data_IF_887949692932
#
_entry.id   IF_887949692932
#
_cell.length_a   1.000
_cell.length_b   1.000
_cell.length_c   1.000
_cell.angle_alpha   90.00
_cell.angle_beta   90.00
_cell.angle_gamma   90.00
#
_symmetry.space_group_name_H-M   'P 1'
#
loop_
_entity.id
_entity.type
_entity.pdbx_description
1 polymer ?
#
# COMPACT_ATOMS: atom_id res chain seq x y z
N UNK A 1 -38.98 -0.54 8.04
CA UNK A 1 -37.65 -0.32 8.85
C UNK A 1 -36.59 0.14 7.98
N UNK A 2 -35.72 1.09 8.53
CA UNK A 2 -34.46 1.05 7.48
C UNK A 2 -33.46 0.42 7.61
N UNK A 3 -33.36 -0.74 6.46
CA UNK A 3 -32.25 -1.92 6.72
C UNK A 3 -31.06 -1.16 5.28
N UNK A 4 -30.11 -1.84 6.36
CA UNK A 4 -28.48 -1.35 5.43
C UNK A 4 -28.98 -2.09 3.84
N UNK A 5 -27.85 -1.46 3.15
CA UNK A 5 -28.13 -2.19 1.18
C UNK A 5 -27.35 -3.45 1.31
N UNK A 6 -26.60 -3.81 2.41
CA UNK A 6 -26.11 -5.33 2.72
C UNK A 6 -26.55 -6.17 3.28
N UNK A 7 -26.46 -7.90 2.52
CA UNK A 7 -27.46 -8.58 3.03
C UNK A 7 -26.44 -9.57 4.32
N UNK A 8 -27.11 -10.54 4.60
CA UNK A 8 -26.39 -11.61 5.33
C UNK A 8 -25.24 -12.41 4.94
N UNK A 9 -25.44 -12.71 3.51
CA UNK A 9 -24.74 -13.30 2.32
C UNK A 9 -23.28 -12.39 2.14
N UNK A 10 -23.57 -10.95 2.03
CA UNK A 10 -22.03 -10.35 1.89
C UNK A 10 -21.77 -10.19 3.82
N UNK A 11 -22.11 -10.38 4.92
CA UNK A 11 -21.25 -10.25 5.64
C UNK A 11 -20.55 -12.44 6.03
N UNK A 12 -21.54 -13.32 5.34
CA UNK A 12 -21.05 -14.10 5.34
C UNK A 12 -19.81 -15.00 4.40
N UNK A 13 -19.76 -13.81 3.16
CA UNK A 13 -18.50 -13.90 2.44
C UNK A 13 -17.38 -13.18 2.74
N UNK A 14 -17.77 -12.36 3.58
CA UNK A 14 -16.59 -11.85 3.66
C UNK A 14 -15.35 -12.57 5.02
N UNK A 15 -16.25 -13.20 6.08
CA UNK A 15 -15.01 -14.42 6.22
C UNK A 15 -14.73 -15.51 5.65
N UNK A 16 -14.95 -15.54 4.15
CA UNK A 16 -14.48 -16.73 3.38
C UNK A 16 -13.60 -15.63 2.62
N UNK A 17 -13.20 -14.72 2.69
CA UNK A 17 -11.92 -13.89 1.93
C UNK A 17 -12.65 -13.85 0.24
N UNK A 18 -13.79 -13.58 0.07
CA UNK A 18 -14.49 -13.69 -1.36
C UNK A 18 -14.41 -12.40 -1.91
N UNK A 19 -13.42 -12.32 -3.25
CA UNK A 19 -13.58 -11.35 -3.70
C UNK A 19 -14.18 -10.78 -4.50
N UNK A 20 -15.33 -10.73 -4.13
CA UNK A 20 -17.20 -10.72 -4.81
C UNK A 20 -17.75 -9.99 -3.83
N UNK A 21 -17.15 -10.73 -2.50
CA UNK A 21 -17.54 -9.26 -1.44
C UNK A 21 -17.81 -7.95 -1.06
N UNK A 22 -18.66 -6.98 -1.48
CA UNK A 22 -18.97 -5.91 -1.25
C UNK A 22 -18.27 -5.56 0.16
N UNK A 23 -17.97 -6.31 1.29
CA UNK A 23 -18.14 -5.99 2.59
C UNK A 23 -15.87 -5.62 2.30
N UNK A 24 -15.48 -6.40 1.74
CA UNK A 24 -13.95 -7.41 1.32
C UNK A 24 -13.26 -5.94 2.10
N UNK A 25 -11.90 -5.95 3.10
CA UNK A 25 -11.15 -5.42 3.10
C UNK A 25 -9.34 -5.63 2.59
N UNK A 26 -9.10 -4.83 1.87
CA UNK A 26 -7.87 -5.39 1.53
C UNK A 26 -6.78 -3.68 1.90
N UNK A 27 -6.00 -4.23 2.73
CA UNK A 27 -4.94 -2.86 2.55
C UNK A 27 -3.33 -3.47 2.03
N UNK A 28 -3.16 -2.61 1.78
CA UNK A 28 -1.17 -2.50 1.07
C UNK A 28 -0.33 -2.05 1.74
N UNK A 29 0.68 -2.08 2.96
CA UNK A 29 1.65 -1.58 3.55
C UNK A 29 2.88 -1.34 2.51
N UNK A 30 3.03 -0.47 2.45
CA UNK A 30 4.53 -0.02 1.56
C UNK A 30 5.16 1.13 2.46
N UNK A 31 6.68 0.17 2.73
CA UNK A 31 7.35 0.95 3.98
C UNK A 31 8.28 2.28 2.90
N UNK A 32 8.48 3.37 3.72
CA UNK A 32 8.50 4.83 3.51
C UNK A 32 10.19 4.26 2.97
N UNK A 33 10.90 5.13 1.68
CA UNK A 33 11.82 5.25 0.84
C UNK A 33 12.84 3.76 1.77
N UNK A 34 12.21 2.48 1.54
CA UNK A 34 13.21 1.07 2.38
C UNK A 34 14.23 1.39 2.38
N UNK A 35 15.03 0.89 1.15
CA UNK A 35 16.74 1.01 1.54
C UNK A 35 17.40 2.37 1.93
N UNK A 36 17.07 3.38 2.08
CA UNK A 36 17.36 4.76 2.74
C UNK A 36 17.12 4.77 4.05
N UNK A 37 15.96 4.01 4.46
CA UNK A 37 15.63 3.86 5.86
C UNK A 37 16.49 2.66 6.28
N UNK A 38 16.32 1.51 5.99
CA UNK A 38 17.30 0.50 6.73
C UNK A 38 18.64 1.14 6.77
N UNK A 39 19.24 2.13 5.55
CA UNK A 39 20.40 2.86 6.40
C UNK A 39 20.69 3.76 7.14
N UNK A 40 19.51 4.78 7.72
CA UNK A 40 19.67 5.41 8.50
C UNK A 40 19.00 4.58 9.54
N UNK A 41 18.18 3.52 10.23
CA UNK A 41 18.34 2.71 11.32
C UNK A 41 19.64 1.92 11.42
N UNK A 42 20.36 1.12 10.47
CA UNK A 42 21.70 0.74 11.13
C UNK A 42 22.63 1.46 11.23
N UNK A 43 22.68 2.66 11.02
CA UNK A 43 24.11 3.56 10.82
C UNK A 43 22.87 4.82 12.08
N UNK A 44 22.15 4.33 12.94
CA UNK A 44 21.75 5.00 13.88
C UNK A 44 21.67 6.51 13.74
N UNK A 45 21.24 7.00 12.58
CA UNK A 45 21.22 8.15 12.02
C UNK A 45 19.70 9.12 12.54
N UNK A 46 20.20 10.42 12.59
CA UNK A 46 18.33 10.84 13.09
C UNK A 46 17.40 10.92 11.65
N UNK A 47 16.62 10.97 12.02
CA UNK A 47 15.58 10.67 10.61
C UNK A 47 15.01 12.02 10.17
N UNK A 48 16.21 13.08 9.93
CA UNK A 48 16.08 14.25 9.76
C UNK A 48 17.12 14.22 8.51
N UNK A 49 18.00 13.32 8.94
CA UNK A 49 19.08 13.59 8.14
C UNK A 49 19.25 12.78 6.79
N UNK A 50 19.55 14.05 5.57
CA UNK A 50 19.50 13.85 4.34
C UNK A 50 20.34 12.29 4.41
N UNK A 51 20.06 11.56 3.45
CA UNK A 51 20.74 9.77 3.01
C UNK A 51 20.18 9.67 1.44
N UNK A 52 21.09 9.09 0.77
CA UNK A 52 20.78 8.65 -0.60
C UNK A 52 21.39 7.15 -0.32
N UNK A 53 20.91 6.45 -0.50
CA UNK A 53 21.75 4.68 -0.99
C UNK A 53 22.47 4.53 -2.18
N UNK A 54 23.09 4.42 -2.59
CA UNK A 54 23.69 4.10 -3.83
C UNK A 54 24.41 2.85 -4.26
N UNK A 55 24.50 2.75 -5.35
CA UNK A 55 25.02 1.23 -6.30
C UNK A 55 26.45 2.13 -6.94
N UNK A 56 27.41 1.44 -7.43
CA UNK A 56 28.24 1.96 -8.12
C UNK A 56 28.31 3.43 -9.03
N UNK A 57 27.04 3.52 -9.82
CA UNK A 57 26.78 4.76 -10.76
C UNK A 57 25.80 5.45 -10.31
N UNK A 58 24.90 5.15 -9.32
CA UNK A 58 23.98 5.48 -9.03
C UNK A 58 23.01 5.45 -7.94
N UNK A 59 22.26 6.82 -7.48
CA UNK A 59 21.59 6.67 -6.56
C UNK A 59 20.17 5.94 -6.60
N UNK A 60 19.71 5.04 -6.21
CA UNK A 60 18.70 3.85 -6.00
C UNK A 60 17.80 4.24 -5.14
N UNK A 61 17.73 4.90 -3.64
CA UNK A 61 16.89 5.14 -2.84
C UNK A 61 17.22 6.70 -2.25
N UNK A 62 16.24 7.41 -2.11
CA UNK A 62 16.57 8.18 -1.01
C UNK A 62 15.31 8.61 -0.09
N UNK A 63 16.01 8.99 1.10
CA UNK A 63 15.35 9.60 2.40
C UNK A 63 14.23 10.35 1.82
N UNK A 64 12.99 10.98 2.53
CA UNK A 64 12.38 12.20 2.26
C UNK A 64 13.07 13.21 2.70
N UNK A 65 13.69 13.74 3.62
CA UNK A 65 15.08 14.86 3.95
C UNK A 65 15.51 15.66 2.61
N UNK A 66 16.01 14.24 2.00
CA UNK A 66 16.82 14.19 0.93
C UNK A 66 15.97 14.38 -0.76
N UNK A 67 14.90 13.96 -0.54
CA UNK A 67 14.06 14.08 -2.11
C UNK A 67 13.22 15.57 -1.85
N UNK A 68 13.46 16.28 -0.30
CA UNK A 68 12.70 17.39 -0.48
C UNK A 68 13.96 18.82 -0.91
N UNK A 69 14.90 18.63 -0.76
CA UNK A 69 16.02 19.10 -1.71
C UNK A 69 15.91 19.08 -3.08
N UNK A 70 14.92 18.13 -4.11
CA UNK A 70 14.64 18.51 -4.99
C UNK A 70 15.08 16.92 -5.85
N UNK A 71 16.09 16.41 -5.34
CA UNK A 71 17.04 15.28 -5.98
C UNK A 71 15.83 14.46 -5.95
N UNK A 72 15.86 12.83 -7.16
CA UNK A 72 15.37 12.23 -7.37
C UNK A 72 16.08 11.02 -7.86
N UNK A 73 15.45 9.94 -7.48
CA UNK A 73 16.22 8.55 -7.98
C UNK A 73 16.92 8.08 -9.24
N UNK A 74 17.91 7.98 -9.53
CA UNK A 74 18.65 7.84 -11.14
C UNK A 74 19.88 9.41 -10.81
N UNK A 75 19.57 10.19 -9.98
CA UNK A 75 21.14 11.38 -10.33
C UNK A 75 21.96 10.94 -10.06
N UNK A 76 22.99 11.29 -10.34
CA UNK A 76 24.31 11.05 -10.08
C UNK A 76 24.94 11.44 -8.84
N UNK A 77 26.05 10.63 -8.71
CA UNK A 77 26.55 11.30 -6.79
C UNK A 77 27.29 13.21 -6.78
N UNK A 78 27.72 13.23 -8.32
CA UNK A 78 28.04 14.95 -8.46
C UNK A 78 26.82 15.94 -8.25
N UNK A 79 26.00 15.20 -8.82
CA UNK A 79 24.15 15.96 -8.72
C UNK A 79 23.97 15.98 -6.88
N UNK A 80 24.10 14.91 -6.59
CA UNK A 80 23.77 15.07 -5.11
C UNK A 80 24.31 15.63 -4.34
N UNK A 81 25.72 15.83 -4.45
CA UNK A 81 26.55 17.10 -3.49
C UNK A 81 26.69 17.81 -4.54
N UNK A 82 25.95 18.39 -5.12
CA UNK A 82 25.51 19.62 -5.79
C UNK A 82 24.07 20.54 -5.07
N UNK A 83 23.34 19.75 -5.07
CA UNK A 83 22.17 19.73 -4.57
C UNK A 83 22.26 19.67 -2.76
N UNK A 84 22.53 18.58 -2.51
CA UNK A 84 22.23 18.86 -1.03
C UNK A 84 23.80 18.42 -0.38
N UNK A 85 24.30 19.48 -0.31
CA UNK A 85 25.71 19.39 0.01
C UNK A 85 26.03 18.25 1.32
N UNK A 86 25.22 18.71 2.38
CA UNK A 86 25.03 17.92 3.94
C UNK A 86 25.04 16.12 3.49
N UNK A 87 24.70 15.82 2.00
CA UNK A 87 23.84 14.59 2.07
C UNK A 87 24.97 13.44 2.59
N UNK A 88 24.38 12.08 3.14
CA UNK A 88 24.87 10.90 3.44
C UNK A 88 24.51 10.38 2.31
N UNK A 89 25.85 10.09 1.79
CA UNK A 89 25.79 8.88 0.47
C UNK A 89 26.03 7.43 0.83
N UNK A 90 25.10 6.72 1.27
CA UNK A 90 25.90 5.40 2.07
C UNK A 90 25.80 4.56 0.75
N UNK A 91 26.80 4.00 0.22
CA UNK A 91 27.13 2.97 -0.81
C UNK A 91 26.68 1.46 0.09
N UNK A 92 25.89 0.66 -1.03
CA UNK A 92 25.60 -0.60 -0.78
C UNK A 92 26.31 -1.61 -0.13
N UNK A 93 26.36 -2.56 0.81
CA UNK A 93 26.98 -3.58 0.75
C UNK A 93 27.87 -4.06 -0.58
N UNK A 94 28.99 -5.16 -0.35
CA UNK A 94 29.42 -5.95 -1.52
C UNK A 94 29.65 -7.42 -1.45
N UNK A 95 29.88 -8.11 -2.42
CA UNK A 95 30.10 -9.06 -2.60
C UNK A 95 31.75 -8.76 -3.22
N UNK A 96 32.71 -9.60 -2.15
CA UNK A 96 33.90 -8.73 -3.23
C UNK A 96 34.58 -11.00 -3.43
N UNK A 97 35.66 -10.56 -4.66
CA UNK A 97 36.27 -11.98 -5.15
C UNK A 97 36.87 -12.31 -4.36
N UNK A 98 36.57 -13.92 -4.28
CA UNK A 98 37.35 -14.79 -3.58
C UNK A 98 36.53 -14.71 -1.63
N UNK A 99 35.67 -13.66 -1.63
CA UNK A 99 34.88 -13.97 0.10
C UNK A 99 33.24 -14.48 -0.14
N UNK A 100 33.17 -15.25 0.84
CA UNK A 100 31.61 -15.74 0.75
C UNK A 100 30.77 -15.14 1.81
N UNK A 101 30.73 -14.06 1.99
CA UNK A 101 29.86 -13.19 2.74
C UNK A 101 29.97 -11.87 2.18
N UNK A 102 28.98 -10.97 2.08
CA UNK A 102 28.85 -9.55 1.80
C UNK A 102 29.78 -8.79 3.08
N UNK A 103 29.92 -7.85 2.69
CA UNK A 103 30.16 -6.63 4.09
C UNK A 103 30.07 -5.22 3.35
N UNK A 104 29.60 -4.39 4.31
CA UNK A 104 29.43 -2.92 3.83
C UNK A 104 31.44 -2.41 4.06
N UNK A 105 31.56 -1.89 3.33
CA UNK A 105 33.24 -1.60 2.67
C UNK A 105 33.33 0.35 2.55
N UNK A 106 34.42 0.23 3.21
CA UNK A 106 34.75 1.90 3.13
C UNK A 106 35.83 2.00 1.95
N UNK A 107 36.81 0.77 1.59
CA UNK A 107 37.17 0.91 0.60
C UNK A 107 36.57 0.49 -0.71
N UNK A 108 34.63 0.70 -1.04
CA UNK A 108 34.67 0.36 -1.87
C UNK A 108 34.46 0.60 -3.69
N UNK A 109 34.77 2.66 -3.32
CA UNK A 109 35.34 2.93 -4.55
C UNK A 109 37.08 2.61 -5.62
N UNK A 110 37.41 2.13 -4.28
CA UNK A 110 38.84 1.48 -5.12
C UNK A 110 38.52 0.07 -5.82
N UNK A 111 37.19 -0.83 -5.45
CA UNK A 111 36.95 -2.18 -5.90
C UNK A 111 35.71 -2.09 -6.74
N UNK A 112 35.11 -0.99 -7.33
CA UNK A 112 34.32 -0.94 -7.76
C UNK A 112 33.72 -1.90 -9.21
N UNK A 113 35.25 -1.91 -9.98
CA UNK A 113 34.85 -3.06 -11.16
C UNK A 113 35.13 -4.73 -10.87
N UNK A 114 35.68 -4.83 -9.40
CA UNK A 114 35.15 -6.34 -9.10
C UNK A 114 34.26 -6.91 -8.36
N UNK A 115 34.08 -5.61 -6.83
CA UNK A 115 33.18 -6.12 -6.08
C UNK A 115 31.25 -5.84 -6.80
N UNK A 116 30.87 -6.88 -6.45
CA UNK A 116 29.32 -7.08 -6.63
C UNK A 116 28.33 -5.97 -5.39
N UNK A 117 27.21 -5.05 -6.64
CA UNK A 117 26.02 -5.22 -5.03
C UNK A 117 25.64 -5.69 -4.34
N UNK A 118 25.71 -5.87 -3.16
CA UNK A 118 24.71 -6.91 -1.90
C UNK A 118 23.53 -6.29 -1.58
N UNK A 119 22.29 -6.43 -1.44
CA UNK A 119 21.30 -5.93 -1.16
C UNK A 119 20.72 -7.41 -0.20
N UNK A 120 21.39 -7.99 0.27
CA UNK A 120 21.07 -9.15 1.15
C UNK A 120 21.23 -8.19 2.10
N UNK A 121 21.55 -7.56 2.97
CA UNK A 121 21.22 -6.51 4.31
C UNK A 121 19.86 -6.26 4.21
N UNK A 122 19.13 -5.33 3.17
CA UNK A 122 18.15 -4.96 3.17
C UNK A 122 17.12 -5.94 2.72
N UNK A 123 17.43 -7.37 2.18
CA UNK A 123 16.63 -8.22 1.80
C UNK A 123 16.66 -8.73 3.36
N UNK A 124 16.89 -8.78 3.89
CA UNK A 124 16.88 -9.74 5.41
C UNK A 124 15.94 -8.57 6.29
N UNK A 125 16.50 -7.39 6.19
CA UNK A 125 15.21 -6.77 6.97
C UNK A 125 13.53 -6.70 6.61
N UNK A 126 13.42 -6.96 5.27
CA UNK A 126 12.37 -6.76 4.63
C UNK A 126 12.21 -8.37 5.06
N UNK A 127 12.28 -9.93 5.48
CA UNK A 127 11.45 -10.34 5.90
C UNK A 127 11.60 -10.73 7.40
N UNK A 128 12.27 -9.89 7.91
CA UNK A 128 12.12 -10.00 9.50
C UNK A 128 10.57 -8.60 10.22
N UNK A 129 10.49 -8.28 8.87
CA UNK A 129 9.43 -7.25 8.92
C UNK A 129 7.86 -7.56 8.73
N UNK A 130 7.85 -8.47 7.24
CA UNK A 130 7.12 -9.22 7.08
C UNK A 130 6.90 -10.21 8.20
N UNK A 131 7.60 -10.94 9.08
CA UNK A 131 7.58 -12.17 10.02
C UNK A 131 7.24 -11.23 11.40
N UNK A 132 7.38 -10.12 11.80
CA UNK A 132 6.97 -8.89 12.54
C UNK A 132 5.66 -8.32 12.28
N UNK A 133 4.62 -8.04 11.57
CA UNK A 133 3.90 -7.67 10.67
C UNK A 133 2.63 -8.74 10.75
N UNK A 134 3.18 -10.53 10.74
CA UNK A 134 2.42 -11.30 10.53
C UNK A 134 1.89 -12.23 12.05
N UNK A 135 3.28 -11.23 12.93
CA UNK A 135 3.12 -11.47 14.39
C UNK A 135 2.05 -10.83 14.86
N UNK A 136 1.70 -9.58 14.34
CA UNK A 136 0.61 -9.16 14.72
C UNK A 136 -1.00 -8.85 14.13
N UNK A 137 -1.04 -10.17 13.60
CA UNK A 137 -2.51 -9.92 12.95
C UNK A 137 -3.26 -11.00 13.85
N UNK A 138 -4.13 -11.05 14.09
CA UNK A 138 -5.06 -12.03 14.92
C UNK A 138 -4.48 -13.84 13.90
N UNK A 139 -4.79 -14.63 14.86
CA UNK A 139 -5.04 -16.19 14.48
C UNK A 139 -4.51 -16.40 13.39
N UNK A 140 -3.40 -17.14 13.21
CA UNK A 140 -2.41 -17.30 11.67
C UNK A 140 -3.83 -18.38 10.71
N UNK A 141 -4.63 -19.49 11.25
CA UNK A 141 -5.50 -19.89 10.72
C UNK A 141 -6.54 -18.94 9.79
N UNK A 142 -6.88 -17.76 9.95
CA UNK A 142 -7.27 -16.50 8.98
C UNK A 142 -6.23 -15.74 8.29
N UNK A 143 -5.06 -15.82 8.29
CA UNK A 143 -3.98 -14.78 7.90
C UNK A 143 -3.96 -14.78 6.69
N UNK A 144 -4.45 -13.72 5.23
CA UNK A 144 -3.90 -14.03 4.08
C UNK A 144 -3.02 -12.90 4.00
N UNK A 145 -1.80 -13.07 3.63
CA UNK A 145 -0.64 -12.19 3.29
C UNK A 145 0.60 -12.27 2.36
N UNK A 146 -0.20 -11.53 1.32
CA UNK A 146 0.77 -11.37 -0.10
C UNK A 146 2.37 -10.92 -0.05
N UNK A 147 3.17 -10.83 0.06
CA UNK A 147 4.21 -10.49 -0.34
C UNK A 147 4.31 -9.61 -2.04
N UNK A 148 3.93 -8.24 -2.05
CA UNK A 148 4.20 -7.66 -3.32
C UNK A 148 5.19 -7.70 -3.85
N UNK A 149 6.30 -6.81 -2.94
CA UNK A 149 7.61 -6.53 -3.38
C UNK A 149 8.28 -6.94 -2.17
N UNK A 150 9.56 -6.45 -1.95
CA UNK A 150 10.66 -6.35 -1.37
C UNK A 150 10.48 -5.62 0.20
N UNK A 151 9.46 -4.16 0.02
CA UNK A 151 8.88 -3.49 0.92
C UNK A 151 7.25 -2.99 0.65
N UNK A 152 6.56 -3.83 -0.28
CA UNK A 152 5.49 -3.73 -0.25
C UNK A 152 4.74 -5.46 0.15
N UNK A 153 3.58 -5.06 1.18
CA UNK A 153 3.05 -6.43 1.66
C UNK A 153 1.10 -5.98 1.62
N UNK A 154 0.48 -7.10 0.81
CA UNK A 154 -0.86 -7.16 0.97
C UNK A 154 -1.39 -7.64 1.94
N UNK A 155 -2.29 -7.16 2.91
CA UNK A 155 -3.25 -7.90 3.71
C UNK A 155 -4.78 -7.99 3.36
N UNK A 156 -5.24 -9.31 3.33
CA UNK A 156 -7.16 -9.05 3.21
C UNK A 156 -7.35 -9.85 4.37
N UNK A 157 -7.95 -8.50 4.98
CA UNK A 157 -8.23 -8.50 6.51
C UNK A 157 -9.90 -8.59 6.91
N UNK A 158 -10.47 -9.27 5.50
CA UNK A 158 -11.62 -9.72 5.62
C UNK A 158 -12.34 -10.33 6.61
N UNK A 159 -11.39 -11.65 6.97
CA UNK A 159 -12.05 -12.34 7.95
C UNK A 159 -11.58 -11.89 9.26
N UNK A 160 -10.93 -11.15 9.69
CA UNK A 160 -9.91 -9.94 10.84
C UNK A 160 -11.06 -9.14 10.95
N UNK A 161 -11.48 -8.45 10.23
CA UNK A 161 -12.95 -7.44 10.17
C UNK A 161 -13.96 -8.71 10.22
N UNK A 162 -14.39 -8.88 9.98
CA UNK A 162 -15.54 -9.96 10.45
C UNK A 162 -15.93 -9.91 12.05
N UNK A 163 -14.53 -11.04 12.27
CA UNK A 163 -14.03 -11.75 13.58
C UNK A 163 -14.85 -10.16 14.80
N UNK A 164 -13.90 -8.93 14.35
CA UNK A 164 -14.40 -7.86 14.78
C UNK A 164 -16.19 -6.80 15.34
N UNK A 165 -16.57 -7.16 13.62
CA UNK A 165 -18.05 -6.64 13.30
C UNK A 165 -18.88 -7.74 14.35
N UNK A 166 -18.70 -8.60 14.50
CA UNK A 166 -19.56 -9.28 15.37
C UNK A 166 -19.17 -9.78 16.64
N UNK A 167 -18.07 -9.55 16.99
CA UNK A 167 -17.81 -8.79 18.66
C UNK A 167 -18.37 -7.36 19.10
N UNK A 168 -18.44 -6.38 18.05
CA UNK A 168 -18.56 -4.92 18.35
C UNK A 168 -20.21 -4.99 18.17
N UNK A 169 -20.66 -5.58 17.36
CA UNK A 169 -22.34 -5.10 16.83
C UNK A 169 -22.82 -6.70 16.98
N UNK A 170 -23.39 -6.83 18.33
CA UNK A 170 -23.98 -7.97 18.77
C UNK A 170 -25.29 -8.48 17.72
N UNK A 171 -25.80 -7.44 17.14
CA UNK A 171 -27.15 -7.24 16.50
C UNK A 171 -26.51 -8.08 15.10
N UNK A 172 -25.39 -8.27 14.53
CA UNK A 172 -25.01 -9.19 13.18
C UNK A 172 -24.54 -10.70 13.87
N UNK A 173 -24.93 -10.80 15.26
CA UNK A 173 -24.33 -12.29 15.61
C UNK A 173 -25.51 -13.11 15.40
N UNK A 174 -26.59 -12.30 15.32
CA UNK A 174 -28.20 -13.71 14.87
C UNK A 174 -27.52 -14.14 13.69
N UNK A 175 -27.51 -15.75 13.22
CA UNK A 175 -27.78 -16.24 12.38
C UNK A 175 -29.43 -16.45 11.75
N UNK A 176 -29.94 -15.84 10.53
CA UNK A 176 -31.27 -15.85 10.30
C UNK A 176 -30.71 -17.25 8.68
N UNK A 177 -32.07 -17.86 8.72
CA UNK A 177 -32.35 -19.08 8.10
C UNK A 177 -31.93 -18.03 6.45
N UNK A 178 -32.03 -17.10 6.10
CA UNK A 178 -31.92 -16.07 5.01
C UNK A 178 -30.80 -15.37 4.42
N UNK A 179 -30.25 -15.73 3.95
CA UNK A 179 -28.74 -15.27 3.54
C UNK A 179 -29.02 -13.99 3.03
N UNK A 180 -30.09 -13.96 2.14
CA UNK A 180 -30.77 -12.20 1.49
C UNK A 180 -31.33 -11.26 2.48
N UNK A 181 -31.24 -11.96 3.90
CA UNK A 181 -31.92 -11.12 4.61
C UNK A 181 -31.20 -9.83 4.68
N UNK A 182 -31.57 -8.58 4.65
CA UNK A 182 -30.73 -7.34 4.55
C UNK A 182 -29.93 -6.92 5.96
N UNK A 183 -29.24 -6.68 6.33
CA UNK A 183 -28.58 -6.43 7.75
C UNK A 183 -29.25 -5.43 8.32
N UNK A 184 -29.82 -4.94 9.87
CA UNK A 184 -30.18 -3.78 10.03
C UNK A 184 -28.79 -2.85 9.84
N UNK A 185 -29.20 -1.78 10.00
CA UNK A 185 -28.31 -0.74 10.02
C UNK A 185 -27.21 -0.39 11.14
N UNK A 186 -26.48 -0.28 10.39
CA UNK A 186 -25.13 0.05 11.97
C UNK A 186 -25.58 1.23 12.74
N UNK A 187 -25.89 0.85 14.48
CA UNK A 187 -27.03 1.59 15.42
C UNK A 187 -25.47 2.81 15.58
N UNK A 188 -25.89 3.77 15.75
CA UNK A 188 -25.06 5.40 15.33
C UNK A 188 -23.57 5.69 15.59
N UNK A 189 -23.10 6.01 14.69
CA UNK A 189 -21.66 6.26 14.37
C UNK A 189 -20.61 7.18 15.13
N UNK A 190 -20.77 6.95 16.64
CA UNK A 190 -20.01 7.68 17.51
C UNK A 190 -18.66 6.81 17.61
N UNK A 191 -18.29 5.57 16.30
CA UNK A 191 -17.42 4.67 16.37
C UNK A 191 -16.60 5.07 15.10
N UNK A 192 -16.93 5.85 13.77
CA UNK A 192 -16.20 5.98 12.84
C UNK A 192 -15.10 6.93 12.99
N UNK A 193 -13.75 6.48 13.59
CA UNK A 193 -12.57 7.28 14.15
C UNK A 193 -11.65 7.87 12.95
N UNK A 194 -11.93 8.53 11.99
CA UNK A 194 -10.78 9.37 10.76
C UNK A 194 -10.04 9.76 11.34
N UNK A 195 -9.70 9.94 12.48
CA UNK A 195 -8.94 11.25 13.05
C UNK A 195 -7.76 11.74 12.58
N UNK A 196 -7.00 10.28 12.74
CA UNK A 196 -5.77 9.79 11.82
C UNK A 196 -5.78 9.32 10.21
N UNK A 197 -6.84 9.17 9.73
CA UNK A 197 -6.58 8.51 8.44
C UNK A 197 -7.02 9.79 7.00
N UNK A 198 -6.40 9.78 6.23
CA UNK A 198 -6.32 10.29 5.06
C UNK A 198 -7.81 9.26 4.36
N UNK A 199 -9.15 9.83 4.85
CA UNK A 199 -10.62 9.40 3.70
C UNK A 199 -10.60 10.60 2.92
N UNK A 200 -10.24 9.52 1.47
CA UNK A 200 -10.94 10.19 -0.25
C UNK A 200 -12.70 10.54 0.24
N UNK A 201 -12.10 12.06 0.24
CA UNK A 201 -13.69 12.96 0.04
C UNK A 201 -14.61 11.99 -0.63
N UNK A 202 -15.95 11.79 -0.25
CA UNK A 202 -17.62 11.61 -1.14
C UNK A 202 -17.88 12.79 -0.89
N UNK A 203 -18.07 13.28 -2.61
CA UNK A 203 -18.79 14.17 -2.97
C UNK A 203 -20.55 14.49 -2.86
N UNK A 204 -21.19 13.57 -2.36
CA UNK A 204 -21.96 13.70 -1.93
C UNK A 204 -22.93 11.92 -1.19
N UNK A 205 -21.89 12.15 0.15
CA UNK A 205 -22.69 10.74 0.93
C UNK A 205 -23.89 10.98 1.66
N UNK A 206 -24.93 10.19 1.80
CA UNK A 206 -25.79 10.30 2.62
C UNK A 206 -24.57 10.12 3.88
N UNK A 207 -25.07 11.23 5.54
CA UNK A 207 -24.46 11.08 6.45
C UNK A 207 -24.81 10.02 7.51
N UNK A 208 -25.44 8.87 6.59
CA UNK A 208 -25.76 7.69 7.50
C UNK A 208 -24.66 6.47 7.02
N UNK A 209 -23.50 5.97 8.13
CA UNK A 209 -22.67 4.63 7.93
C UNK A 209 -23.35 3.72 7.36
N UNK A 210 -22.85 3.10 6.48
CA UNK A 210 -23.15 1.64 5.96
C UNK A 210 -22.23 0.63 6.62
N UNK A 211 -22.31 -0.28 6.38
CA UNK A 211 -21.19 -2.02 7.01
C UNK A 211 -20.07 -1.78 6.35
N UNK A 212 -20.05 -1.43 4.97
CA UNK A 212 -18.50 -1.10 4.38
C UNK A 212 -17.67 -0.06 4.92
N UNK A 213 -18.52 1.14 5.03
CA UNK A 213 -17.85 2.09 6.10
C UNK A 213 -17.23 1.77 7.25
N UNK A 214 -18.12 1.00 8.13
CA UNK A 214 -17.64 -0.15 9.29
C UNK A 214 -16.62 -0.70 9.19
N UNK A 215 -16.80 -1.87 8.00
CA UNK A 215 -15.19 -2.61 7.71
C UNK A 215 -14.08 -2.31 7.20
N UNK A 216 -14.22 -1.01 6.48
CA UNK A 216 -12.75 -0.22 6.18
C UNK A 216 -12.34 0.15 7.52
N UNK A 217 -12.96 1.05 8.31
CA UNK A 217 -12.32 1.80 9.62
C UNK A 217 -11.89 0.69 10.81
N UNK A 218 -12.30 -0.10 10.35
CA UNK A 218 -12.11 -1.46 11.47
C UNK A 218 -10.67 -1.63 10.84
N UNK A 219 -10.61 -2.12 9.46
CA UNK A 219 -9.46 -2.15 8.96
C UNK A 219 -8.63 -1.32 8.97
N UNK A 220 -8.91 -0.06 8.78
CA UNK A 220 -8.30 1.01 9.22
C UNK A 220 -7.46 1.08 10.60
N UNK A 221 -7.82 0.66 11.68
CA UNK A 221 -7.66 0.98 12.79
C UNK A 221 -6.75 -0.80 13.41
N UNK A 222 -6.96 -1.87 12.57
CA UNK A 222 -6.09 -2.18 12.04
C UNK A 222 -4.68 -2.29 12.10
N UNK A 223 -4.54 -1.33 10.71
CA UNK A 223 -3.56 -1.02 9.59
C UNK A 223 -2.71 -0.23 10.44
N UNK A 224 -3.51 0.87 11.38
CA UNK A 224 -2.68 2.25 12.16
C UNK A 224 -2.27 1.98 13.32
N UNK A 225 -2.58 0.49 14.06
CA UNK A 225 -1.84 -0.64 15.05
C UNK A 225 -0.57 -0.89 14.57
N UNK A 226 -0.50 -2.08 13.23
CA UNK A 226 -0.05 -2.40 13.20
C UNK A 226 1.46 -0.98 12.22
N UNK A 227 1.33 -0.12 11.94
CA UNK A 227 2.26 1.07 11.30
C UNK A 227 2.53 1.48 12.98
N UNK A 228 2.27 1.74 13.81
CA UNK A 228 2.37 2.13 14.93
C UNK A 228 3.50 1.21 15.54
N UNK A 229 3.43 -0.56 15.68
CA UNK A 229 4.21 -1.28 16.44
C UNK A 229 5.17 -1.10 15.51
N UNK A 230 5.14 -1.59 14.32
CA UNK A 230 6.81 -1.02 13.38
C UNK A 230 7.63 -0.15 13.72
N UNK A 231 6.77 1.08 13.53
CA UNK A 231 7.47 2.19 14.11
C UNK A 231 8.42 1.51 14.99
N UNK A 232 7.52 1.36 16.35
CA UNK A 232 8.24 1.84 17.72
C UNK A 232 9.17 0.60 17.75
N UNK A 233 9.07 -0.44 17.58
CA UNK A 233 10.21 -1.76 17.26
C UNK A 233 11.36 -1.57 16.50
N UNK A 234 11.25 -0.79 15.18
CA UNK A 234 12.33 -1.18 14.26
C UNK A 234 12.78 0.33 13.63
N UNK A 235 11.93 1.90 14.36
CA UNK A 235 12.12 3.19 13.75
C UNK A 235 11.43 3.02 12.43
N UNK A 236 10.80 2.06 11.53
CA UNK A 236 11.10 2.23 10.20
C UNK A 236 9.21 2.89 10.22
N UNK A 237 9.13 3.58 9.18
CA UNK A 237 8.18 4.16 9.06
C UNK A 237 7.35 3.24 7.81
N UNK A 238 5.90 3.49 7.35
CA UNK A 238 5.28 2.61 6.47
C UNK A 238 4.15 3.37 6.16
N UNK A 239 3.51 3.89 4.85
CA UNK A 239 2.52 4.23 4.33
C UNK A 239 1.55 2.96 3.91
N UNK A 240 0.22 3.22 4.05
CA UNK A 240 -0.74 2.47 3.76
C UNK A 240 -2.13 2.88 3.13
N UNK A 241 -2.69 1.95 2.13
CA UNK A 241 -3.75 2.18 1.69
C UNK A 241 -4.82 1.28 1.93
N UNK A 242 -5.87 1.57 2.31
CA UNK A 242 -7.10 0.52 2.25
C UNK A 242 -8.61 0.65 1.74
N UNK A 243 -8.66 -0.64 0.97
CA UNK A 243 -10.09 -0.51 -0.05
C UNK A 243 -10.65 -1.63 -0.17
N UNK A 244 -11.44 -1.89 -0.73
CA UNK A 244 -12.31 -3.01 -1.11
C UNK A 244 -11.45 -4.33 -2.15
N UNK A 245 -10.22 -3.73 -2.47
CA UNK A 245 -9.42 -4.53 -3.44
C UNK A 245 -8.03 -4.08 -3.56
N UNK A 246 -7.22 -4.79 -4.28
CA UNK A 246 -5.91 -4.59 -4.46
C UNK A 246 -5.56 -3.59 -4.87
N UNK A 247 -5.97 -2.94 -6.35
CA UNK A 247 -5.62 -2.20 -6.90
C UNK A 247 -5.98 -0.49 -6.13
N UNK A 248 -6.79 -0.71 -5.62
CA UNK A 248 -7.05 0.77 -5.15
C UNK A 248 -6.20 1.10 -4.25
N UNK A 249 -6.42 -0.33 -3.02
CA UNK A 249 -5.24 -0.28 -1.84
C UNK A 249 -3.97 0.49 -2.39
N UNK A 250 -3.31 -0.54 -3.35
CA UNK A 250 -2.07 0.29 -3.86
C UNK A 250 -1.79 2.01 -4.18
N UNK A 251 -2.96 2.28 -4.94
CA UNK A 251 -2.84 3.73 -5.43
C UNK A 251 -3.30 4.45 -3.99
N UNK A 252 -3.79 3.71 -3.09
CA UNK A 252 -4.46 4.39 -1.76
C UNK A 252 -2.46 4.40 -0.38
N UNK A 253 -1.57 3.44 -0.92
CA UNK A 253 -0.74 3.69 -0.30
C UNK A 253 0.71 4.51 -0.60
N UNK A 254 0.27 4.45 -2.19
CA UNK A 254 1.06 5.38 -2.88
C UNK A 254 0.87 7.37 -2.61
N UNK A 255 -0.31 7.49 -2.15
CA UNK A 255 -1.28 8.53 -2.32
C UNK A 255 -0.94 9.59 -1.17
N UNK A 256 -0.71 9.64 0.11
CA UNK A 256 0.00 10.44 0.95
C UNK A 256 1.51 9.48 1.58
N UNK A 257 2.23 10.13 1.02
CA UNK A 257 3.90 9.29 2.21
C UNK A 257 4.48 10.75 1.98
N UNK A 258 5.44 10.17 3.87
CA UNK A 258 5.76 9.43 4.66
C UNK A 258 4.40 9.06 5.21
N UNK A 259 4.60 7.73 6.08
CA UNK A 259 4.34 7.85 7.32
C UNK A 259 2.54 8.12 7.75
N UNK A 260 1.44 8.13 6.40
CA UNK A 260 0.36 8.06 6.36
C UNK A 260 -0.61 6.39 5.89
N UNK A 261 -1.45 6.81 6.44
CA UNK A 261 -2.53 5.66 5.67
C UNK A 261 -3.78 6.61 4.94
N UNK A 262 -4.36 6.05 3.86
CA UNK A 262 -5.25 6.24 3.00
C UNK A 262 -6.38 5.62 2.89
N UNK A 263 -7.63 5.91 3.55
CA UNK A 263 -9.11 4.90 3.40
C UNK A 263 -9.64 5.23 2.12
N UNK A 264 -10.04 4.58 1.25
CA UNK A 264 -10.67 5.09 -0.12
C UNK A 264 -11.87 4.03 -0.14
N UNK A 265 -13.11 4.74 0.22
CA UNK A 265 -14.01 4.12 0.37
C UNK A 265 -14.43 3.56 -1.20
N UNK A 266 -15.46 2.79 -1.29
CA UNK A 266 -16.22 2.29 -2.61
C UNK A 266 -16.88 3.24 -3.29
N UNK A 267 -17.95 4.47 -2.61
CA UNK A 267 -18.34 5.96 -3.14
C UNK A 267 -17.50 6.25 -3.28
N UNK A 268 -16.34 7.05 -3.09
CA UNK A 268 -15.50 7.72 -3.17
C UNK A 268 -14.32 7.22 -4.44
N UNK A 269 -14.47 5.85 -5.13
CA UNK A 269 -13.53 4.94 -6.04
C UNK A 269 -13.33 5.43 -7.05
N UNK A 270 -14.58 6.14 -7.64
CA UNK A 270 -14.06 6.91 -8.91
C UNK A 270 -14.21 7.78 -9.51
N UNK A 271 -14.36 8.82 -7.91
CA UNK A 271 -13.67 9.99 -7.71
C UNK A 271 -12.39 10.33 -7.91
N UNK A 272 -11.82 9.50 -6.91
CA UNK A 272 -10.19 9.21 -6.56
C UNK A 272 -9.48 9.04 -7.66
N UNK A 273 -10.16 7.71 -8.56
CA UNK A 273 -9.70 7.57 -9.78
C UNK A 273 -9.41 8.71 -10.45
N UNK A 274 -10.50 9.60 -10.90
CA UNK A 274 -10.89 10.30 -11.68
C UNK A 274 -10.08 11.69 -11.38
N UNK A 275 -10.37 12.19 -10.03
CA UNK A 275 -8.97 13.25 -10.04
C UNK A 275 -7.51 12.92 -9.72
N UNK A 276 -7.43 11.77 -9.52
CA UNK A 276 -5.74 12.05 -9.40
C UNK A 276 -4.92 12.02 -10.80
N UNK A 277 -5.66 12.44 -11.91
CA UNK A 277 -5.43 12.08 -13.33
C UNK A 277 -3.92 10.97 -13.25
N UNK A 278 -4.41 10.32 -13.15
CA UNK A 278 -3.71 8.65 -12.76
C UNK A 278 -3.57 8.16 -14.25
N UNK A 279 -2.36 8.74 -15.09
CA UNK A 279 -2.29 7.91 -16.52
C UNK A 279 -1.95 6.33 -15.92
N UNK A 280 -2.31 5.56 -16.89
CA UNK A 280 -2.93 3.75 -16.67
C UNK A 280 -1.77 3.16 -16.38
N UNK A 281 -0.27 3.67 -16.69
CA UNK A 281 1.22 3.25 -16.36
C UNK A 281 0.80 2.83 -14.76
N UNK A 282 0.35 4.08 -13.96
CA UNK A 282 -0.01 4.05 -12.74
C UNK A 282 -0.54 3.13 -12.06
N UNK A 283 -1.55 2.25 -12.41
CA UNK A 283 -2.05 1.37 -12.06
C UNK A 283 -1.07 -0.24 -12.66
N UNK A 284 -1.35 -1.00 -11.29
CA UNK A 284 -0.74 -2.27 -11.57
C UNK A 284 -1.44 -3.07 -12.34
N UNK A 285 -0.67 -3.64 -13.41
CA UNK A 285 -1.27 -4.49 -13.82
C UNK A 285 -1.69 -3.69 -15.66
N UNK A 286 -1.73 -2.20 -15.57
CA UNK A 286 -2.14 -1.33 -16.93
C UNK A 286 -1.30 -0.59 -17.49
N UNK A 287 0.18 -0.93 -16.94
CA UNK A 287 1.36 0.01 -17.37
C UNK A 287 1.95 -1.20 -18.59
N UNK A 288 2.65 -0.57 -19.52
CA UNK A 288 3.51 -1.02 -20.48
C UNK A 288 2.92 -1.10 -21.94
N UNK A 289 2.69 -2.23 -21.93
CA UNK A 289 2.03 -2.57 -23.68
C UNK A 289 0.73 -2.27 -23.57
N UNK A 290 -0.41 -2.36 -22.69
CA UNK A 290 -1.69 -2.25 -22.66
C UNK A 290 -2.05 -0.92 -22.52
N UNK A 291 -1.00 0.03 -21.69
CA UNK A 291 -1.07 1.26 -21.70
C UNK A 291 -1.10 1.76 -23.26
N UNK A 292 -0.10 1.52 -24.03
CA UNK A 292 0.11 1.98 -25.06
C UNK A 292 -1.08 1.57 -26.02
N UNK A 293 -1.64 0.09 -26.27
CA UNK A 293 -2.53 -0.50 -26.77
C UNK A 293 -3.91 0.80 -26.45
N UNK A 294 -3.93 1.01 -25.23
CA UNK A 294 -5.22 2.27 -25.14
C UNK A 294 -5.31 3.41 -25.68
N UNK A 295 -4.02 3.52 -25.66
CA UNK A 295 -3.45 4.93 -26.33
C UNK A 295 -3.41 4.81 -27.76
N UNK A 296 -3.49 3.71 -28.30
CA UNK A 296 -3.21 4.01 -29.84
C UNK A 296 -4.84 3.58 -30.35
N UNK A 297 -5.51 2.94 -29.71
CA UNK A 297 -6.87 2.59 -29.86
C UNK A 297 -8.00 3.96 -29.53
N UNK A 298 -7.65 4.45 -28.32
CA UNK A 298 -8.73 5.93 -27.77
C UNK A 298 -8.35 6.94 -28.03
N UNK A 299 -6.67 7.08 -27.80
CA UNK A 299 -5.81 8.20 -28.25
C UNK A 299 -5.65 9.20 -27.00
N UNK A 300 -5.74 8.05 -25.93
CA UNK A 300 -5.61 8.73 -24.49
C UNK A 300 -5.71 7.22 -23.86
N UNK A 301 -4.66 7.83 -22.63
CA UNK A 301 -4.28 6.58 -21.66
C UNK A 301 -4.84 6.33 -19.94
N UNK A 302 -5.51 7.99 -19.94
CA UNK A 302 -5.70 8.30 -18.45
C UNK A 302 -7.21 7.47 -18.01
N UNK A 303 -7.13 7.27 -16.69
CA UNK A 303 -8.15 6.66 -15.93
C UNK A 303 -9.72 7.54 -15.91
N UNK A 304 -9.99 8.87 -15.88
CA UNK A 304 -11.25 9.79 -16.38
C UNK A 304 -11.45 10.14 -17.67
N UNK A 305 -10.78 9.27 -18.45
CA UNK A 305 -11.13 9.22 -19.67
C UNK A 305 -11.62 7.79 -20.32
N UNK A 306 -10.70 6.60 -19.67
CA UNK A 306 -11.27 5.32 -19.95
C UNK A 306 -12.94 5.02 -18.89
N UNK A 307 -13.04 5.92 -18.21
CA UNK A 307 -14.08 5.76 -17.30
C UNK A 307 -15.53 6.22 -18.25
N UNK A 308 -15.31 6.45 -18.84
CA UNK A 308 -16.19 7.21 -20.14
C UNK A 308 -16.58 6.31 -20.98
N UNK A 309 -15.76 5.38 -21.41
CA UNK A 309 -15.83 3.95 -22.45
C UNK A 309 -16.87 3.17 -21.99
N UNK A 310 -17.90 2.38 -22.31
CA UNK A 310 -18.59 1.44 -21.88
C UNK A 310 -17.66 0.59 -21.95
N UNK A 311 -18.35 -1.24 -21.19
CA UNK A 311 -17.45 -2.47 -21.54
C UNK A 311 -17.02 -2.63 -22.79
N UNK A 312 -18.38 -2.62 -23.44
CA UNK A 312 -18.38 -3.25 -25.15
C UNK A 312 -17.30 -2.54 -25.52
N UNK A 313 -17.38 -1.50 -25.82
CA UNK A 313 -16.63 -0.38 -26.55
C UNK A 313 -14.82 -0.67 -26.20
N UNK A 314 -14.17 -1.17 -24.85
CA UNK A 314 -13.26 -1.55 -24.42
C UNK A 314 -13.04 -3.20 -25.02
N UNK A 315 -13.97 -4.02 -24.70
CA UNK A 315 -13.74 -5.40 -25.24
C UNK A 315 -13.62 -5.11 -26.68
N UNK A 316 -14.30 -4.62 -27.49
CA UNK A 316 -14.38 -4.49 -28.66
C UNK A 316 -13.02 -4.26 -29.92
N UNK A 317 -12.27 -2.97 -28.86
CA UNK A 317 -10.87 -2.66 -29.50
C UNK A 317 -9.82 -3.35 -28.83
N UNK A 318 -9.73 -3.92 -27.54
CA UNK A 318 -8.61 -4.34 -26.85
C UNK A 318 -9.08 -6.03 -26.51
N UNK A 319 -10.69 -6.65 -26.66
CA UNK A 319 -10.21 -8.19 -26.72
C UNK A 319 -10.59 -8.21 -25.17
N UNK A 320 -11.86 -9.41 -25.16
CA UNK A 320 -12.23 -9.64 -24.01
C UNK A 320 -11.81 -9.82 -23.15
N UNK A 321 -10.53 -9.53 -22.40
CA UNK A 321 -9.77 -9.89 -21.53
C UNK A 321 -9.33 -8.86 -21.17
N UNK A 322 -8.93 -7.99 -21.67
CA UNK A 322 -7.94 -7.17 -21.46
C UNK A 322 -8.89 -5.84 -21.55
N UNK A 323 -10.15 -5.32 -22.51
CA UNK A 323 -11.15 -4.06 -22.49
C UNK A 323 -11.98 -5.02 -21.46
#
# INVERSE_FOLDING_TARGET
>A
MDTSQYTRRDLDELKKFSSTSPLRVIALIDFDAFYAQCEIVRLCLPSSTPLAVQQPNAIIALNYPARESGLKRGASIDEARRVCPDIVLQHVATWREGETTWAYRPDVTKHMATDKSALDPCHLQSRKYFEFIRSLLLEESIQKVEKANIDEVFLDLSAHVHQIMLRQFPELAEQPDDLEQYLPLPRFSSLLDWEDNHVVDIEKADPRPEWDDIALDIGAGIIRRIRAEVLTHSGYTCSAGIAHNKVVAKLGAGFKKPNRQTVIPAQATCNFLANQIVKLTKIRGLGGKLDQQVLDAFGFNRVDDILRITIENLEAKLGKESG
#
